data_IF_331284694405
#
_entry.id   IF_331284694405
#
_cell.length_a   1.000
_cell.length_b   1.000
_cell.length_c   1.000
_cell.angle_alpha   90.00
_cell.angle_beta   90.00
_cell.angle_gamma   90.00
#
_symmetry.space_group_name_H-M   'P 1'
#
loop_
_entity.id
_entity.type
_entity.pdbx_description
1 polymer ?
#
# COMPACT_ATOMS: atom_id res chain seq x y z
N UNK A 1 75.72 -12.30 -10.20
CA UNK A 1 74.85 -13.06 -10.53
C UNK A 1 73.66 -12.85 -9.72
N UNK A 2 72.66 -13.02 -10.64
CA UNK A 2 71.04 -12.46 -9.94
C UNK A 2 70.69 -14.30 -9.63
N UNK A 3 70.15 -13.94 -8.47
CA UNK A 3 69.30 -15.43 -7.38
C UNK A 3 68.26 -15.76 -8.18
N UNK A 4 68.25 -16.95 -8.95
CA UNK A 4 67.28 -17.75 -9.70
C UNK A 4 66.29 -17.18 -8.97
N UNK A 5 64.79 -17.12 -9.42
CA UNK A 5 63.46 -17.00 -8.93
C UNK A 5 62.86 -18.57 -8.06
N UNK A 6 62.51 -17.76 -6.36
CA UNK A 6 62.12 -19.18 -5.89
C UNK A 6 61.02 -19.88 -6.14
N UNK A 7 60.51 -20.48 -7.52
CA UNK A 7 59.17 -21.30 -7.73
C UNK A 7 58.74 -21.94 -6.72
N UNK A 8 59.33 -22.53 -5.56
CA UNK A 8 58.55 -22.64 -4.67
C UNK A 8 57.66 -22.05 -3.77
N UNK A 9 58.35 -20.58 -3.03
CA UNK A 9 57.57 -19.48 -2.56
C UNK A 9 56.48 -19.21 -3.66
N UNK A 10 56.73 -19.00 -4.93
CA UNK A 10 55.42 -18.20 -6.08
C UNK A 10 54.53 -19.25 -5.91
N UNK A 11 54.81 -20.44 -6.00
CA UNK A 11 53.56 -21.89 -5.93
C UNK A 11 52.31 -21.45 -4.64
N UNK A 12 53.64 -21.55 -3.45
CA UNK A 12 52.78 -21.37 -2.56
C UNK A 12 52.11 -20.42 -1.91
N UNK A 13 52.62 -18.94 -2.97
CA UNK A 13 51.56 -17.66 -2.48
C UNK A 13 50.07 -18.16 -3.39
N UNK A 14 50.37 -18.60 -4.51
CA UNK A 14 49.60 -18.40 -5.71
C UNK A 14 48.87 -19.71 -5.18
N UNK A 15 48.89 -20.76 -4.31
CA UNK A 15 47.74 -21.97 -4.06
C UNK A 15 47.16 -21.08 -2.72
N UNK A 16 47.82 -20.29 -1.70
CA UNK A 16 46.86 -19.43 -0.85
C UNK A 16 45.81 -18.32 -0.88
N UNK A 17 46.31 -18.02 -2.64
CA UNK A 17 45.25 -16.77 -3.07
C UNK A 17 44.35 -17.34 -3.83
N UNK A 18 44.54 -18.51 -4.33
CA UNK A 18 43.29 -19.35 -4.82
C UNK A 18 42.24 -20.26 -4.20
N UNK A 19 43.01 -20.37 -2.41
CA UNK A 19 41.77 -20.71 -1.76
C UNK A 19 41.47 -19.81 -0.82
N UNK A 20 41.48 -18.48 -0.88
CA UNK A 20 41.48 -16.92 -0.06
C UNK A 20 40.32 -17.03 -1.39
N UNK A 21 40.63 -16.87 -2.68
CA UNK A 21 39.16 -16.57 -3.63
C UNK A 21 38.53 -17.95 -3.50
N UNK A 22 38.15 -19.08 -3.90
CA UNK A 22 37.57 -20.16 -3.40
C UNK A 22 36.70 -19.61 -2.52
N UNK A 23 37.36 -19.44 -1.03
CA UNK A 23 36.11 -19.03 0.02
C UNK A 23 35.59 -17.86 -0.35
N UNK A 24 36.11 -16.57 -1.18
CA UNK A 24 34.93 -15.51 -1.09
C UNK A 24 33.96 -15.49 -1.93
N UNK A 25 34.42 -16.81 -2.71
CA UNK A 25 33.55 -17.55 -4.21
C UNK A 25 32.46 -17.54 -2.91
N UNK A 26 32.57 -19.36 -2.12
CA UNK A 26 31.69 -19.93 -1.65
C UNK A 26 30.62 -18.52 -0.39
N UNK A 27 31.55 -17.60 0.36
CA UNK A 27 30.75 -16.53 0.75
C UNK A 27 30.03 -15.74 0.27
N UNK A 28 29.74 -15.25 -1.01
CA UNK A 28 29.37 -14.52 -2.64
C UNK A 28 28.55 -15.61 -2.64
N UNK A 29 28.19 -16.84 -2.95
CA UNK A 29 27.21 -17.51 -3.04
C UNK A 29 26.31 -17.62 -2.46
N UNK A 30 26.77 -17.69 -1.29
CA UNK A 30 26.02 -17.97 0.28
C UNK A 30 24.85 -16.66 0.65
N UNK A 31 25.66 -15.54 0.22
CA UNK A 31 25.07 -13.89 0.40
C UNK A 31 24.07 -14.08 -0.80
N UNK A 32 24.56 -14.71 -1.84
CA UNK A 32 23.10 -14.03 -3.07
C UNK A 32 22.16 -15.14 -2.88
N UNK A 33 22.27 -16.23 -2.60
CA UNK A 33 20.89 -17.38 -2.37
C UNK A 33 20.45 -16.54 -1.03
N UNK A 34 20.69 -15.90 0.15
CA UNK A 34 20.10 -15.38 0.86
C UNK A 34 19.65 -13.98 0.40
N UNK A 35 20.24 -13.12 -0.53
CA UNK A 35 19.84 -12.23 -1.21
C UNK A 35 18.38 -12.53 -1.97
N UNK A 36 18.49 -13.45 -2.26
CA UNK A 36 17.28 -13.51 -3.48
C UNK A 36 15.98 -14.50 -2.68
N UNK A 37 16.30 -15.17 -1.39
CA UNK A 37 15.50 -15.56 -1.03
C UNK A 37 14.59 -14.82 0.08
N UNK A 38 15.54 -13.47 0.35
CA UNK A 38 14.99 -12.34 1.04
C UNK A 38 13.62 -11.40 -0.34
N UNK A 39 14.66 -11.05 -1.20
CA UNK A 39 13.58 -11.39 -2.62
C UNK A 39 12.39 -11.32 -2.96
N UNK A 40 12.57 -12.85 -2.98
CA UNK A 40 11.44 -13.42 -3.03
C UNK A 40 10.36 -13.29 -1.86
N UNK A 41 10.70 -12.76 -0.40
CA UNK A 41 9.92 -13.01 0.54
C UNK A 41 9.37 -11.45 0.85
N UNK A 42 10.05 -10.59 0.13
CA UNK A 42 9.32 -9.32 0.04
C UNK A 42 8.38 -9.12 -1.45
N UNK A 43 8.72 -10.08 -2.11
CA UNK A 43 7.82 -9.75 -3.57
C UNK A 43 6.43 -10.39 -2.91
N UNK A 44 6.24 -11.55 -2.22
CA UNK A 44 5.16 -12.35 -1.58
C UNK A 44 4.43 -11.48 -0.61
N UNK A 45 4.98 -10.68 0.23
CA UNK A 45 4.72 -9.59 0.97
C UNK A 45 3.93 -8.59 0.19
N UNK A 46 4.88 -7.69 -0.62
CA UNK A 46 4.04 -6.87 -1.14
C UNK A 46 2.58 -7.19 -1.86
N UNK A 47 2.95 -8.21 -2.68
CA UNK A 47 1.61 -8.88 -3.26
C UNK A 47 0.39 -9.22 -2.39
N UNK A 48 0.65 -9.50 -1.26
CA UNK A 48 -0.40 -10.05 -0.17
C UNK A 48 -1.13 -8.75 0.02
N UNK A 49 0.02 -7.32 0.08
CA UNK A 49 -0.50 -5.89 0.46
C UNK A 49 -1.19 -5.52 -0.73
N UNK A 50 -1.02 -5.56 -1.76
CA UNK A 50 -1.66 -4.98 -2.81
C UNK A 50 -3.16 -5.72 -2.99
N UNK A 51 -2.90 -6.89 -2.96
CA UNK A 51 -4.51 -7.38 -2.57
C UNK A 51 -5.67 -7.04 -1.10
N UNK A 52 -4.70 -6.91 -0.38
CA UNK A 52 -5.48 -6.03 0.83
C UNK A 52 -5.95 -4.52 0.47
N UNK A 53 -5.02 -4.22 0.07
CA UNK A 53 -5.49 -2.66 -0.38
C UNK A 53 -6.67 -2.56 -1.43
N UNK A 54 -6.65 -3.62 -2.26
CA UNK A 54 -7.75 -3.54 -3.42
C UNK A 54 -8.85 -4.09 -2.84
N UNK A 55 -8.79 -4.90 -1.59
CA UNK A 55 -10.15 -4.88 -0.92
C UNK A 55 -10.51 -3.88 -0.20
N UNK A 56 -10.22 -3.42 0.31
CA UNK A 56 -9.92 -2.30 0.76
C UNK A 56 -10.81 -1.37 0.22
N UNK A 57 -10.63 -0.75 -1.22
CA UNK A 57 -10.91 0.48 -1.93
C UNK A 57 -12.47 -0.16 -2.37
N UNK A 58 -12.53 -2.05 -2.04
CA UNK A 58 -13.86 -2.44 -2.98
C UNK A 58 -14.82 -1.80 -1.84
N UNK A 59 -14.52 -2.46 -0.99
CA UNK A 59 -15.39 -2.15 0.68
C UNK A 59 -15.45 -0.32 0.69
N UNK A 60 -14.67 0.38 0.47
CA UNK A 60 -14.86 1.71 0.69
C UNK A 60 -15.75 2.60 -0.47
N UNK A 61 -15.83 1.93 -1.50
CA UNK A 61 -16.53 1.95 -2.83
C UNK A 61 -18.16 1.63 -2.14
N UNK A 62 -18.19 0.86 -1.95
CA UNK A 62 -19.09 -0.06 -0.98
C UNK A 62 -20.34 0.57 0.09
N UNK A 63 -19.73 1.00 0.88
CA UNK A 63 -19.79 1.96 1.95
C UNK A 63 -20.02 3.16 1.41
N UNK A 64 -19.58 4.29 0.72
CA UNK A 64 -19.79 5.26 -0.03
C UNK A 64 -20.78 5.15 -0.21
N UNK A 65 -21.82 3.82 -1.25
CA UNK A 65 -22.78 4.03 -1.52
C UNK A 65 -24.02 3.90 -0.70
N UNK A 66 -23.75 2.91 0.21
CA UNK A 66 -24.85 2.60 0.73
C UNK A 66 -24.71 4.29 1.68
N UNK A 67 -23.68 4.77 2.45
CA UNK A 67 -23.98 6.28 2.68
C UNK A 67 -24.72 7.04 1.87
N UNK A 68 -24.47 6.84 1.11
CA UNK A 68 -25.32 7.80 -0.10
C UNK A 68 -27.09 7.69 -0.26
N UNK A 69 -27.15 6.18 -0.12
CA UNK A 69 -28.45 5.43 -0.35
C UNK A 69 -29.16 6.28 1.06
N UNK A 70 -28.19 6.06 2.08
CA UNK A 70 -29.05 6.24 3.71
C UNK A 70 -29.04 7.54 4.04
N UNK A 71 -28.71 8.79 3.12
CA UNK A 71 -28.52 10.24 3.31
C UNK A 71 -29.83 10.96 2.62
N UNK A 72 -30.05 9.95 0.86
CA UNK A 72 -31.11 9.83 0.56
C UNK A 72 -32.45 9.24 0.69
N UNK A 73 -32.63 8.07 1.37
CA UNK A 73 -33.52 8.19 2.24
C UNK A 73 -34.03 8.79 3.31
N UNK A 74 -32.70 9.68 3.84
CA UNK A 74 -33.26 9.88 5.05
C UNK A 74 -33.72 11.46 4.61
N UNK A 75 -33.37 12.28 3.65
CA UNK A 75 -33.41 13.61 2.39
C UNK A 75 -35.07 13.23 2.58
N UNK A 76 -35.36 12.16 2.30
CA UNK A 76 -37.49 11.41 1.80
C UNK A 76 -37.88 11.81 2.54
N UNK A 77 -37.38 11.21 4.04
CA UNK A 77 -38.22 11.23 5.44
C UNK A 77 -38.41 12.66 5.60
N UNK A 78 -37.09 13.45 5.61
CA UNK A 78 -37.23 14.96 6.48
C UNK A 78 -38.47 15.65 5.29
N UNK A 79 -38.17 15.01 4.08
CA UNK A 79 -39.67 16.01 3.52
C UNK A 79 -40.81 15.56 3.67
N UNK A 80 -41.15 13.94 4.07
CA UNK A 80 -42.08 13.97 4.23
C UNK A 80 -42.81 14.55 5.20
N UNK A 81 -41.69 14.44 6.33
CA UNK A 81 -41.97 15.17 7.74
C UNK A 81 -42.10 16.89 7.70
N UNK A 82 -41.51 17.62 6.90
CA UNK A 82 -41.76 18.81 6.61
C UNK A 82 -43.21 19.28 5.96
N UNK A 83 -43.78 18.17 5.22
CA UNK A 83 -45.14 18.28 4.35
C UNK A 83 -46.21 18.13 5.66
N UNK A 84 -46.14 17.71 6.74
CA UNK A 84 -47.06 17.19 7.93
C UNK A 84 -46.86 18.32 8.68
N UNK A 85 -45.48 19.12 8.77
CA UNK A 85 -44.98 20.16 10.37
C UNK A 85 -45.70 21.25 9.84
N UNK A 86 -45.73 22.00 11.04
CA UNK A 86 -46.12 23.40 11.41
C UNK A 86 -45.17 24.36 11.00
N UNK A 87 -45.46 25.73 11.20
CA UNK A 87 -44.27 26.68 10.61
C UNK A 87 -43.08 26.19 11.23
N UNK A 88 -42.80 26.30 12.61
CA UNK A 88 -41.54 25.48 13.27
C UNK A 88 -40.76 24.41 12.96
N UNK A 89 -41.77 23.17 12.80
CA UNK A 89 -40.57 22.12 12.83
C UNK A 89 -40.53 22.66 11.08
N UNK A 90 -40.61 23.07 10.33
CA UNK A 90 -40.71 22.95 9.09
C UNK A 90 -39.17 23.39 8.80
N UNK A 91 -39.06 24.93 9.82
CA UNK A 91 -37.50 25.56 9.62
C UNK A 91 -36.29 24.57 10.27
N UNK A 92 -36.85 23.74 11.54
CA UNK A 92 -35.48 22.73 11.72
C UNK A 92 -35.53 21.79 10.66
N UNK A 93 -36.22 21.22 10.12
CA UNK A 93 -36.04 20.06 9.34
C UNK A 93 -35.49 20.72 7.70
N UNK A 94 -35.33 22.02 7.31
CA UNK A 94 -34.74 22.49 6.68
C UNK A 94 -33.05 22.48 6.76
N UNK A 95 -32.89 22.94 8.18
CA UNK A 95 -31.46 22.59 9.01
C UNK A 95 -30.96 21.29 8.21
N UNK A 96 -32.18 20.57 9.11
CA UNK A 96 -31.60 19.10 8.98
C UNK A 96 -31.05 18.57 7.33
N UNK A 97 -32.42 18.81 6.56
CA UNK A 97 -31.76 18.79 5.10
C UNK A 97 -30.02 19.42 4.83
N UNK A 98 -30.20 20.78 4.83
CA UNK A 98 -29.15 21.18 4.96
C UNK A 98 -27.72 20.69 5.66
N UNK A 99 -27.94 20.55 6.70
CA UNK A 99 -26.93 19.31 7.45
C UNK A 99 -26.41 17.78 6.46
N UNK A 100 -27.89 17.18 6.12
CA UNK A 100 -27.30 16.22 5.42
C UNK A 100 -26.74 15.99 3.93
N UNK A 101 -27.06 17.22 3.26
CA UNK A 101 -26.31 17.55 2.10
C UNK A 101 -24.93 17.93 1.91
N UNK A 102 -24.57 19.00 3.14
CA UNK A 102 -23.46 18.67 3.58
C UNK A 102 -22.51 17.58 3.97
N UNK A 103 -23.29 16.59 4.36
CA UNK A 103 -22.43 15.72 5.01
C UNK A 103 -22.59 14.44 3.87
N UNK A 104 -23.21 14.70 3.00
CA UNK A 104 -23.02 13.89 1.47
C UNK A 104 -21.45 14.45 0.77
N UNK A 105 -21.80 15.94 0.90
CA UNK A 105 -20.50 16.28 -0.32
C UNK A 105 -19.27 15.83 0.53
N UNK A 106 -19.54 16.13 1.82
CA UNK A 106 -18.20 15.73 3.03
C UNK A 106 -18.01 14.22 2.59
N UNK A 107 -18.98 13.48 2.57
CA UNK A 107 -18.74 12.05 2.41
C UNK A 107 -18.00 11.50 0.95
N UNK A 108 -18.55 11.63 0.34
CA UNK A 108 -17.61 11.68 -1.46
C UNK A 108 -16.90 12.84 -1.35
N UNK A 109 -16.29 13.62 -0.66
CA UNK A 109 -14.94 14.33 -0.94
C UNK A 109 -13.83 13.07 0.25
N UNK A 110 -14.29 13.05 1.32
CA UNK A 110 -12.92 11.59 2.23
C UNK A 110 -12.88 10.48 1.44
N UNK A 111 -13.76 9.96 0.56
CA UNK A 111 -13.76 8.84 -0.46
C UNK A 111 -13.18 9.07 -1.39
N UNK A 112 -13.26 10.28 -2.11
CA UNK A 112 -12.24 10.79 -2.91
C UNK A 112 -10.94 10.71 -2.48
N UNK A 113 -10.36 11.30 -1.68
CA UNK A 113 -9.18 11.57 -1.07
C UNK A 113 -8.55 10.19 -0.64
N UNK A 114 -9.35 9.35 0.21
CA UNK A 114 -8.96 7.47 0.66
C UNK A 114 -8.49 6.99 -0.81
N UNK A 115 -9.26 7.01 -1.90
CA UNK A 115 -9.60 6.01 -2.92
C UNK A 115 -7.68 7.20 -3.61
N UNK A 116 -7.56 8.01 -3.30
CA UNK A 116 -6.13 8.63 -3.60
C UNK A 116 -4.82 8.08 -2.92
N UNK A 117 -5.05 8.20 -2.32
CA UNK A 117 -3.83 7.90 -0.96
C UNK A 117 -4.01 6.28 -1.22
N UNK A 118 -4.83 5.50 -1.20
CA UNK A 118 -4.89 4.11 -1.08
C UNK A 118 -4.22 3.54 -2.55
N UNK A 119 -4.24 4.29 -3.70
CA UNK A 119 -3.35 4.26 -5.30
C UNK A 119 -2.31 5.10 -5.20
N UNK A 120 -1.71 5.59 -4.17
CA UNK A 120 -0.48 6.10 -4.00
C UNK A 120 0.43 5.15 -3.35
N UNK A 121 -0.29 4.25 -1.89
CA UNK A 121 0.30 3.22 -1.47
C UNK A 121 0.32 2.18 -2.42
N UNK A 122 -0.14 1.80 -3.39
CA UNK A 122 -0.35 0.78 -4.23
C UNK A 122 0.85 0.82 -5.28
N UNK A 123 0.77 2.16 -5.74
CA UNK A 123 1.84 2.56 -7.02
C UNK A 123 3.07 2.35 -5.63
N UNK A 124 3.21 2.78 -4.52
CA UNK A 124 4.63 3.01 -3.81
C UNK A 124 5.15 1.62 -3.45
N UNK A 125 4.51 0.29 -3.37
CA UNK A 125 4.45 -1.01 -3.18
C UNK A 125 4.88 -1.56 -4.29
N UNK A 126 4.08 -1.22 -5.55
CA UNK A 126 4.13 -1.76 -7.15
C UNK A 126 5.89 -1.70 -7.38
N UNK A 127 6.54 -0.27 -6.90
CA UNK A 127 7.82 0.04 -7.62
C UNK A 127 8.99 -0.82 -7.05
N UNK A 128 9.86 -1.57 -7.82
CA UNK A 128 10.58 -2.10 -7.18
C UNK A 128 11.90 -1.28 -6.74
N UNK A 129 12.38 -1.82 -5.39
CA UNK A 129 13.33 -0.71 -5.01
C UNK A 129 14.97 -0.98 -5.75
#
# INVERSE_FOLDING_TARGET
MAKAPNFKKFRKIVGNDIDALRTEMLTMRTELENAQQQIHEVSLSQNAAAQSLAAIDGRVVQLGRELTNQLHELSNDLEKLEQQSDGASAETIAQLQATQIRLATEQARYEITFRQDLAEIADQLRRPR
#
